data_IF_463744840164
#
_entry.id   IF_463744840164
#
_cell.length_a   1.000
_cell.length_b   1.000
_cell.length_c   1.000
_cell.angle_alpha   90.00
_cell.angle_beta   90.00
_cell.angle_gamma   90.00
#
_symmetry.space_group_name_H-M   'P 1'
#
loop_
_entity.id
_entity.type
_entity.pdbx_description
1 polymer ?
#
# COMPACT_ATOMS: atom_id res chain seq x y z
N UNK A 1 15.06 21.37 -16.49
CA UNK A 1 14.15 20.33 -16.66
C UNK A 1 12.73 21.19 -15.88
N UNK A 2 12.09 21.44 -17.26
CA UNK A 2 10.45 21.92 -16.47
C UNK A 2 9.84 20.51 -15.63
N UNK A 3 9.78 21.43 -14.32
CA UNK A 3 8.64 20.45 -13.64
C UNK A 3 7.56 20.14 -14.53
N UNK A 4 7.54 18.61 -14.68
CA UNK A 4 6.18 17.80 -15.21
C UNK A 4 5.13 17.63 -14.37
N UNK A 5 4.09 19.21 -14.73
CA UNK A 5 3.03 19.33 -13.83
C UNK A 5 1.73 17.79 -14.37
N UNK A 6 2.45 16.94 -13.26
CA UNK A 6 1.84 15.81 -13.26
C UNK A 6 0.24 15.84 -12.82
N UNK A 7 -0.42 17.08 -11.85
CA UNK A 7 -1.71 17.08 -11.66
C UNK A 7 -2.00 16.46 -10.19
N UNK A 8 -3.07 16.50 -9.75
CA UNK A 8 -3.80 15.84 -8.96
C UNK A 8 -4.19 14.46 -9.54
N UNK A 9 -3.83 12.75 -9.17
CA UNK A 9 -3.81 12.17 -9.65
C UNK A 9 -4.98 11.43 -8.47
N UNK A 10 -6.27 10.68 -9.34
CA UNK A 10 -6.95 9.73 -8.35
C UNK A 10 -6.51 8.85 -8.33
N UNK A 11 -6.41 8.06 -6.83
CA UNK A 11 -5.97 6.83 -6.34
C UNK A 11 -7.21 6.29 -6.13
N UNK A 12 -7.37 4.85 -6.68
CA UNK A 12 -8.37 3.93 -6.28
C UNK A 12 -8.76 3.19 -5.01
N UNK A 13 -9.53 2.79 -4.32
CA UNK A 13 -9.24 1.87 -3.26
C UNK A 13 -8.67 0.21 -3.23
N UNK A 14 -7.44 0.46 -2.30
CA UNK A 14 -6.97 -0.99 -2.27
C UNK A 14 -7.25 -1.72 -1.30
N UNK A 15 -8.50 -2.63 -1.65
CA UNK A 15 -8.90 -3.31 -0.67
C UNK A 15 -8.00 -4.55 -0.41
N UNK A 16 -7.28 -5.19 0.56
CA UNK A 16 -6.71 -6.12 0.93
C UNK A 16 -6.86 -7.37 1.45
N UNK A 17 -6.76 -8.77 0.96
CA UNK A 17 -7.00 -10.05 1.48
C UNK A 17 -6.17 -10.29 2.79
N UNK A 18 -6.91 -10.84 3.93
CA UNK A 18 -6.04 -11.42 5.51
C UNK A 18 -7.25 -12.14 5.59
N UNK A 19 -6.50 -13.17 6.59
CA UNK A 19 -7.03 -13.90 7.25
C UNK A 19 -7.92 -14.23 8.45
N UNK A 20 -8.28 -12.46 8.65
CA UNK A 20 -8.84 -12.14 10.10
C UNK A 20 -10.12 -11.30 8.93
N UNK A 21 -11.61 -11.23 9.37
CA UNK A 21 -12.52 -10.47 9.01
C UNK A 21 -12.76 -8.99 9.93
N UNK A 22 -13.18 -8.61 8.83
CA UNK A 22 -13.49 -6.89 8.79
C UNK A 22 -14.18 -6.66 7.96
N UNK A 23 -14.10 -5.08 7.98
CA UNK A 23 -13.89 -3.86 6.50
C UNK A 23 -15.38 -3.35 7.06
N UNK A 24 -16.53 -3.68 7.51
CA UNK A 24 -17.79 -2.76 7.37
C UNK A 24 -17.79 -1.07 7.87
N UNK A 25 -16.83 -0.48 8.19
CA UNK A 25 -16.58 0.53 8.53
C UNK A 25 -15.98 0.83 7.34
N UNK A 26 -15.02 0.45 6.81
CA UNK A 26 -14.42 0.40 5.22
C UNK A 26 -15.79 0.88 4.57
N UNK A 27 -16.54 0.01 4.58
CA UNK A 27 -17.26 0.54 2.79
C UNK A 27 -18.26 1.26 3.48
N UNK A 28 -18.87 1.52 5.12
CA UNK A 28 -19.08 2.30 5.66
C UNK A 28 -18.60 4.00 4.96
N UNK A 29 -17.38 4.49 5.20
CA UNK A 29 -16.67 5.41 4.67
C UNK A 29 -16.02 5.66 3.22
N UNK A 30 -16.07 4.35 2.70
CA UNK A 30 -16.71 4.64 1.14
C UNK A 30 -17.98 4.68 0.60
N UNK A 31 -19.03 4.74 1.14
CA UNK A 31 -20.44 4.92 0.86
C UNK A 31 -21.34 3.70 0.11
N UNK A 32 -20.33 2.74 0.33
CA UNK A 32 -21.30 1.58 0.10
C UNK A 32 -23.03 0.96 0.64
N UNK A 33 -24.01 1.07 0.17
CA UNK A 33 -25.30 0.81 0.17
C UNK A 33 -25.36 0.15 1.52
N UNK A 34 -24.49 -1.18 1.25
CA UNK A 34 -25.15 -2.80 1.94
C UNK A 34 -23.43 -2.95 2.66
N UNK A 35 -22.77 -2.02 3.59
CA UNK A 35 -21.59 -2.28 3.86
C UNK A 35 -21.83 -3.93 4.84
N UNK A 36 -20.77 -4.40 4.48
CA UNK A 36 -20.52 -6.15 5.34
C UNK A 36 -18.99 -6.36 5.67
N UNK A 37 -18.83 -6.49 7.17
CA UNK A 37 -17.94 -7.56 6.99
C UNK A 37 -17.19 -8.51 5.97
N UNK A 38 -15.96 -8.92 5.46
CA UNK A 38 -15.24 -9.76 4.63
C UNK A 38 -13.86 -10.02 5.53
N UNK A 39 -13.77 -10.84 4.24
CA UNK A 39 -11.90 -11.02 4.17
C UNK A 39 -10.97 -9.91 3.26
N UNK A 40 -11.59 -9.01 3.61
CA UNK A 40 -10.99 -7.94 3.23
C UNK A 40 -10.57 -6.37 3.93
N UNK A 41 -9.72 -6.33 5.46
CA UNK A 41 -10.28 -5.71 6.09
C UNK A 41 -9.33 -4.61 6.37
N UNK A 42 -8.86 -4.29 5.23
CA UNK A 42 -7.28 -3.31 5.49
C UNK A 42 -7.45 -2.40 4.01
N UNK A 43 -7.13 -1.28 3.55
CA UNK A 43 -7.56 -0.64 2.64
C UNK A 43 -6.33 0.13 2.55
N UNK A 44 -5.28 -0.24 1.77
CA UNK A 44 -4.32 0.29 1.61
C UNK A 44 -3.85 1.63 0.56
N UNK A 45 -3.62 2.88 1.22
CA UNK A 45 -3.65 4.10 0.71
C UNK A 45 -2.11 4.05 -0.09
N UNK A 46 -2.28 4.30 -1.10
CA UNK A 46 -0.67 4.52 -1.75
C UNK A 46 0.08 3.83 -1.93
N UNK A 47 -0.26 2.28 -1.99
CA UNK A 47 0.23 1.19 -2.00
C UNK A 47 1.39 0.57 -3.13
N UNK A 48 3.08 1.11 -2.92
CA UNK A 48 3.51 -0.18 -3.30
C UNK A 48 3.71 -1.49 -3.12
N UNK A 49 3.14 -1.31 -1.31
CA UNK A 49 3.44 -3.01 -1.20
C UNK A 49 2.77 -4.10 -1.59
N UNK A 50 2.70 -5.36 -2.14
CA UNK A 50 2.53 -6.65 -2.30
C UNK A 50 2.08 -7.54 -1.48
N UNK A 51 1.41 -7.67 -0.97
CA UNK A 51 0.90 -8.31 0.36
C UNK A 51 1.12 -10.01 -0.06
N UNK A 52 1.76 -10.47 1.03
CA UNK A 52 1.75 -12.15 0.80
C UNK A 52 0.43 -12.27 1.72
N UNK A 53 0.00 -13.58 0.53
CA UNK A 53 -1.65 -14.00 0.90
C UNK A 53 -1.49 -15.40 1.16
N UNK A 54 -2.27 -16.39 1.17
CA UNK A 54 -2.17 -17.67 1.41
C UNK A 54 -1.99 -18.18 -0.11
N UNK A 55 -2.40 -17.36 -1.29
CA UNK A 55 -2.26 -18.05 -2.73
C UNK A 55 -1.45 -17.43 -3.08
N UNK A 56 -0.26 -16.98 -2.39
CA UNK A 56 1.16 -16.40 -3.20
C UNK A 56 0.97 -14.65 -2.96
N UNK A 57 2.01 -14.09 -3.51
CA UNK A 57 2.15 -12.57 -3.57
C UNK A 57 0.96 -11.83 -4.46
N UNK A 58 0.29 -10.59 -3.94
CA UNK A 58 -0.61 -10.38 -4.55
C UNK A 58 -0.31 -8.80 -5.04
N UNK A 59 -0.16 -8.89 -6.41
CA UNK A 59 0.13 -7.41 -7.14
C UNK A 59 -1.37 -6.36 -7.27
N UNK A 60 -2.44 -7.37 -6.82
CA UNK A 60 -3.68 -6.73 -6.12
C UNK A 60 -3.86 -5.37 -4.62
N UNK A 61 -2.28 -5.88 -4.67
CA UNK A 61 -2.58 -4.85 -2.92
C UNK A 61 -1.55 -3.45 -3.38
N UNK A 62 -0.95 -3.28 -5.01
CA UNK A 62 -0.38 -1.97 -5.04
C UNK A 62 -2.01 -1.22 -5.73
N UNK A 63 -1.46 0.27 -5.47
CA UNK A 63 -2.80 1.09 -5.53
C UNK A 63 -2.96 1.23 -7.07
N UNK A 64 -4.14 1.07 -7.59
CA UNK A 64 -4.29 1.50 -8.87
C UNK A 64 -4.33 3.30 -8.91
N UNK A 65 -4.04 3.09 -10.22
CA UNK A 65 -4.65 5.12 -10.72
C UNK A 65 -5.53 4.74 -11.93
N UNK A 66 -6.55 5.92 -12.11
CA UNK A 66 -7.09 5.79 -13.16
C UNK A 66 -7.43 6.66 -14.30
N UNK A 67 -6.45 7.86 -13.84
CA UNK A 67 -6.23 8.95 -14.48
C UNK A 67 -5.19 9.31 -15.22
N UNK A 68 -4.01 8.18 -15.62
CA UNK A 68 -3.25 8.36 -16.64
C UNK A 68 -3.70 6.95 -17.45
N UNK A 69 -3.66 7.11 -19.09
CA UNK A 69 -3.96 6.21 -20.26
C UNK A 69 -2.44 5.48 -20.12
N UNK A 70 -2.35 4.36 -19.69
CA UNK A 70 -1.12 3.64 -20.00
C UNK A 70 -0.17 3.47 -18.36
N UNK A 71 -0.63 4.10 -17.68
CA UNK A 71 0.11 4.09 -16.05
C UNK A 71 -1.04 3.39 -15.40
N UNK A 72 -1.68 1.91 -15.07
CA UNK A 72 -2.28 1.48 -14.45
C UNK A 72 -2.40 1.16 -12.73
N UNK A 73 -0.73 1.71 -12.51
CA UNK A 73 -0.81 1.47 -10.87
C UNK A 73 0.24 2.59 -10.30
N UNK A 74 0.31 2.51 -8.89
CA UNK A 74 1.40 3.65 -8.64
C UNK A 74 2.94 3.19 -8.65
N UNK A 75 3.41 2.26 -8.86
CA UNK A 75 4.80 1.41 -8.93
C UNK A 75 5.05 2.32 -10.64
N UNK A 76 4.56 2.16 -11.71
CA UNK A 76 4.37 2.50 -12.70
C UNK A 76 4.97 4.01 -13.14
N UNK A 77 3.53 4.92 -11.92
CA UNK A 77 3.64 6.33 -11.78
C UNK A 77 4.72 6.25 -11.13
N UNK A 78 5.52 6.15 -10.42
CA UNK A 78 6.60 6.51 -9.18
C UNK A 78 7.65 6.11 -10.34
N UNK A 79 7.62 5.23 -11.17
CA UNK A 79 8.65 4.78 -12.21
C UNK A 79 9.09 6.18 -13.53
N UNK A 80 8.05 6.62 -13.77
CA UNK A 80 7.40 7.66 -14.56
C UNK A 80 8.04 9.18 -14.42
N UNK A 81 7.51 9.28 -13.02
CA UNK A 81 7.88 10.33 -12.05
C UNK A 81 8.09 10.71 -11.09
N UNK A 82 9.17 10.29 -10.99
CA UNK A 82 9.86 9.87 -9.18
C UNK A 82 9.88 10.91 -8.41
N UNK A 83 10.90 12.16 -9.24
CA UNK A 83 11.18 12.71 -8.41
C UNK A 83 10.06 13.90 -8.29
N UNK A 84 8.81 14.17 -9.26
CA UNK A 84 7.41 15.23 -9.08
C UNK A 84 7.00 14.29 -8.04
N UNK A 85 6.95 13.01 -7.85
CA UNK A 85 6.21 12.22 -6.44
C UNK A 85 7.09 12.33 -4.99
N UNK A 86 8.34 12.09 -5.28
CA UNK A 86 9.19 11.66 -3.70
C UNK A 86 10.36 12.95 -3.49
N UNK A 87 10.34 13.85 -4.45
CA UNK A 87 12.01 14.67 -4.56
C UNK A 87 12.94 14.14 -5.01
N UNK A 88 13.83 15.04 -4.96
CA UNK A 88 15.14 14.41 -5.58
C UNK A 88 15.93 14.30 -4.16
N UNK A 89 15.91 15.28 -3.13
CA UNK A 89 16.53 13.74 -1.61
C UNK A 89 16.07 12.91 -1.26
N UNK A 90 14.85 12.60 -1.09
CA UNK A 90 13.86 11.94 -1.15
C UNK A 90 14.88 10.47 -1.95
N UNK A 91 14.77 10.99 -3.00
CA UNK A 91 15.33 9.64 -4.71
C UNK A 91 16.73 9.77 -4.01
N UNK A 92 17.52 10.52 -3.68
CA UNK A 92 18.80 10.21 -3.36
C UNK A 92 19.32 9.43 -2.10
N UNK A 93 17.92 9.14 -1.45
CA UNK A 93 18.52 8.92 0.33
C UNK A 93 18.22 7.23 -0.56
N UNK A 94 17.32 6.82 -1.10
CA UNK A 94 15.89 6.27 -0.77
C UNK A 94 15.49 5.25 -1.74
N UNK A 95 16.33 5.86 -3.09
CA UNK A 95 15.58 5.53 -4.65
C UNK A 95 14.15 5.71 -4.49
N UNK A 96 14.08 4.92 -5.64
CA UNK A 96 12.08 5.00 -5.78
C UNK A 96 11.27 4.45 -5.11
N UNK A 97 11.79 4.54 -3.59
CA UNK A 97 10.77 3.49 -2.72
C UNK A 97 10.23 4.31 -2.03
N UNK A 98 9.04 4.18 -1.37
CA UNK A 98 8.23 5.13 -0.71
C UNK A 98 8.96 4.94 1.12
N UNK A 99 9.40 3.46 1.12
CA UNK A 99 9.62 3.58 2.28
C UNK A 99 8.04 3.29 3.73
N UNK A 100 7.14 3.66 2.94
CA UNK A 100 6.23 3.83 4.12
C UNK A 100 4.74 3.18 3.44
N UNK A 101 4.17 2.72 4.16
CA UNK A 101 2.49 2.09 3.53
C UNK A 101 2.22 2.83 5.14
N UNK A 102 0.51 3.30 4.06
CA UNK A 102 -0.30 4.19 4.90
C UNK A 102 -1.62 2.90 5.05
N UNK A 103 -1.98 2.24 6.16
CA UNK A 103 -3.36 1.57 6.61
C UNK A 103 -4.92 2.58 6.88
N UNK A 104 -5.75 2.24 6.24
CA UNK A 104 -7.29 2.09 7.10
C UNK A 104 -7.32 0.83 7.29
N UNK A 105 -7.40 0.29 8.79
CA UNK A 105 -7.99 -1.23 9.08
C UNK A 105 -8.62 -1.13 10.08
N UNK A 106 -10.20 -2.16 9.73
CA UNK A 106 -11.27 -2.05 10.23
C UNK A 106 -11.30 -3.41 10.30
N UNK A 107 -11.14 -4.35 11.68
CA UNK A 107 -11.12 -5.98 11.83
C UNK A 107 -12.46 -5.63 12.98
N UNK A 108 -13.48 -7.09 12.54
CA UNK A 108 -14.55 -7.24 13.43
C UNK A 108 -13.86 -8.39 14.53
N UNK A 109 -12.95 -9.04 14.26
CA UNK A 109 -12.38 -9.78 15.22
C UNK A 109 -10.83 -9.41 15.95
N UNK A 110 -10.45 -10.13 17.13
CA UNK A 110 -9.01 -9.43 17.48
C UNK A 110 -8.05 -10.20 16.61
N UNK A 111 -6.87 -9.28 16.61
CA UNK A 111 -6.03 -9.27 15.82
C UNK A 111 -4.99 -10.92 16.58
N UNK A 112 -4.54 -11.29 16.07
CA UNK A 112 -3.33 -12.26 16.95
C UNK A 112 -2.27 -11.23 17.23
N UNK A 113 -1.55 -11.82 18.32
CA UNK A 113 -0.49 -11.02 19.15
C UNK A 113 0.83 -11.09 18.09
N UNK A 114 1.64 -10.46 18.38
CA UNK A 114 2.47 -9.99 16.82
C UNK A 114 3.42 -9.01 17.65
N UNK A 115 4.75 -9.34 16.78
CA UNK A 115 5.41 -8.49 16.88
C UNK A 115 6.31 -8.09 16.01
N UNK A 116 7.11 -7.16 15.36
CA UNK A 116 8.12 -6.68 14.26
C UNK A 116 9.21 -6.81 14.67
N UNK A 117 10.09 -7.08 13.30
CA UNK A 117 11.59 -7.96 13.09
C UNK A 117 11.80 -5.97 13.11
N UNK A 118 13.12 -5.91 13.54
CA UNK A 118 13.67 -4.66 13.25
C UNK A 118 14.85 -5.30 11.93
N UNK A 119 15.90 -4.11 11.29
CA UNK A 119 16.35 -4.22 10.68
C UNK A 119 17.36 -5.21 10.32
N UNK A 120 17.91 -5.58 11.67
CA UNK A 120 19.01 -6.43 11.77
C UNK A 120 18.46 -8.06 11.30
N UNK A 121 17.50 -8.08 12.37
CA UNK A 121 16.81 -9.58 12.03
C UNK A 121 16.17 -9.64 11.04
N UNK A 122 15.62 -8.94 10.32
CA UNK A 122 15.03 -8.79 8.64
C UNK A 122 16.17 -9.37 7.76
N UNK A 123 17.34 -8.70 7.74
CA UNK A 123 18.44 -8.88 6.96
C UNK A 123 18.57 -10.24 7.25
N UNK A 124 19.06 -11.17 8.29
CA UNK A 124 19.15 -11.91 9.07
C UNK A 124 18.35 -12.98 8.13
N UNK A 125 17.29 -13.55 8.39
CA UNK A 125 16.42 -14.16 8.53
C UNK A 125 15.10 -13.97 7.90
N UNK A 126 14.78 -12.89 7.21
CA UNK A 126 13.79 -12.44 6.27
C UNK A 126 14.69 -12.13 4.66
N UNK A 127 15.62 -12.32 4.24
CA UNK A 127 15.96 -11.65 3.15
C UNK A 127 15.81 -10.16 2.54
N UNK A 128 15.22 -9.30 3.74
CA UNK A 128 14.98 -7.95 3.65
C UNK A 128 15.75 -6.57 4.26
N UNK A 129 15.63 -5.92 3.64
CA UNK A 129 16.61 -4.52 4.14
C UNK A 129 15.40 -3.69 5.06
N UNK A 130 14.49 -4.09 5.71
CA UNK A 130 13.58 -3.70 6.36
C UNK A 130 12.67 -4.22 7.52
N UNK A 131 13.05 -3.53 8.58
CA UNK A 131 12.09 -3.68 9.69
C UNK A 131 11.09 -3.13 9.19
N UNK A 132 9.80 -3.25 10.52
CA UNK A 132 8.72 -2.52 10.71
C UNK A 132 8.70 -1.64 11.77
N UNK A 133 8.07 -0.74 11.86
CA UNK A 133 7.57 0.58 12.81
C UNK A 133 6.28 1.08 12.26
N UNK A 134 5.33 1.00 13.49
CA UNK A 134 4.27 1.09 13.34
C UNK A 134 3.65 2.72 13.85
#
# INVERSE_FOLDING_TARGET
MEKSNIGIIQILPTRVFRIYRGGYLLEKFRGIKNPQDSDYPEDWILSTVKAIQPYGISDKSISKIKTIKGVDNLEVLIKHFPEDILGKDHIKKFGNYLNLLVKLLDSSIRLPLQTHPDKIFSRKYLNSDFGKAE
#
